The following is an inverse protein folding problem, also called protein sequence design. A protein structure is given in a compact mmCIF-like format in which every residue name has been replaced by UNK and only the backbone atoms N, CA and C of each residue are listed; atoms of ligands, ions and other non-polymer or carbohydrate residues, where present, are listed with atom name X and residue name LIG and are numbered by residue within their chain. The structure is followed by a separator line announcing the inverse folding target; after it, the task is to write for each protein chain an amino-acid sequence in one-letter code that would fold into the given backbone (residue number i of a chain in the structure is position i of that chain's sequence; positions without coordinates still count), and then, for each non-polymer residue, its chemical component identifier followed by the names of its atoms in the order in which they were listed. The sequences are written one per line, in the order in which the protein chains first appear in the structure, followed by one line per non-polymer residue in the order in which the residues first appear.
data_IF_578148796293
#
_entry.id   IF_578148796293
#
_cell.length_a   1.000
_cell.length_b   1.000
_cell.length_c   1.000
_cell.angle_alpha   90.00
_cell.angle_beta   90.00
_cell.angle_gamma   90.00
#
_symmetry.space_group_name_H-M   'P 1'
#
loop_
_entity.id
_entity.type
_entity.pdbx_description
1 polymer ?
#
# COMPACT_ATOMS: atom_id res chain seq x y z
N UNK A 1 -2.92 -2.30 -17.16
CA UNK A 1 -1.69 -2.07 -16.37
C UNK A 1 -2.30 -2.32 -15.42
N UNK A 2 -0.91 -2.80 -14.31
CA UNK A 2 -1.49 -2.55 -12.90
C UNK A 2 -0.99 -1.23 -11.98
N UNK A 3 -2.08 -0.70 -11.84
CA UNK A 3 -1.67 0.79 -11.67
C UNK A 3 -0.91 0.54 -9.99
N UNK A 4 -0.73 -0.61 -9.28
CA UNK A 4 -0.11 -1.00 -8.32
C UNK A 4 1.49 -0.34 -8.19
N UNK A 5 1.93 -0.77 -9.48
CA UNK A 5 3.42 -0.77 -9.74
C UNK A 5 3.71 0.20 -10.13
N UNK A 6 2.79 1.15 -10.90
CA UNK A 6 3.66 2.51 -11.03
C UNK A 6 3.75 3.46 -9.46
N UNK A 7 2.17 3.34 -8.30
CA UNK A 7 2.25 4.19 -7.70
C UNK A 7 2.91 3.02 -5.75
N UNK A 8 3.37 2.22 -6.30
CA UNK A 8 4.19 1.58 -5.07
C UNK A 8 5.80 1.82 -5.56
N UNK A 9 6.14 2.27 -4.30
CA UNK A 9 7.72 2.56 -4.01
C UNK A 9 8.28 1.31 -4.28
N UNK A 10 8.15 0.24 -3.53
CA UNK A 10 8.22 -0.96 -3.34
C UNK A 10 7.63 -1.95 -4.47
N UNK A 11 8.40 -2.50 -5.84
CA UNK A 11 7.76 -3.37 -6.95
C UNK A 11 7.28 -4.85 -6.17
N UNK A 12 8.21 -5.02 -4.91
CA UNK A 12 7.63 -6.59 -4.37
C UNK A 12 6.33 -6.34 -3.55
N UNK A 13 5.93 -5.15 -3.16
CA UNK A 13 4.53 -5.12 -2.60
C UNK A 13 3.25 -4.69 -3.20
N UNK A 14 3.89 -4.34 -4.67
CA UNK A 14 2.36 -4.21 -5.59
C UNK A 14 1.43 -4.96 -5.46
N UNK A 15 1.53 -6.02 -4.85
CA UNK A 15 0.40 -7.03 -5.09
C UNK A 15 0.05 -6.63 -3.88
N UNK A 16 0.20 -6.24 -2.50
CA UNK A 16 -0.59 -5.75 -1.64
C UNK A 16 -1.23 -4.61 -1.82
N UNK A 17 -0.58 -3.68 -3.20
CA UNK A 17 -0.80 -2.41 -3.14
C UNK A 17 -2.55 -3.14 -4.20
N UNK A 18 -2.08 -4.08 -4.95
CA UNK A 18 -3.38 -4.27 -5.69
C UNK A 18 -3.98 -4.36 -5.03
N UNK A 19 -4.57 -5.40 -3.96
CA UNK A 19 -5.19 -6.21 -3.02
C UNK A 19 -5.64 -5.22 -1.99
N UNK A 20 -5.39 -4.11 -2.18
CA UNK A 20 -5.58 -2.92 -0.98
C UNK A 20 -6.72 -2.17 -2.00
N UNK A 21 -6.16 -1.74 -2.78
CA UNK A 21 -7.32 -1.15 -3.79
C UNK A 21 -8.29 -1.92 -4.49
N UNK A 22 -8.23 -3.20 -4.70
CA UNK A 22 -8.97 -3.65 -5.36
C UNK A 22 -10.26 -4.46 -4.81
N UNK A 23 -9.42 -4.23 -3.08
CA UNK A 23 -10.62 -4.59 -1.52
C UNK A 23 -11.11 -3.56 -1.14
N UNK A 24 -10.80 -1.94 -1.50
CA UNK A 24 -10.78 -1.08 -0.75
C UNK A 24 -10.77 -0.56 0.53
N UNK A 25 -9.56 -0.91 0.73
CA UNK A 25 -8.97 -1.77 2.10
C UNK A 25 -7.63 -0.84 2.47
N UNK A 26 -7.36 -0.49 4.04
CA UNK A 26 -6.44 -0.69 4.72
C UNK A 26 -5.16 -1.19 3.97
N UNK A 27 -4.21 -1.12 3.91
CA UNK A 27 -3.09 -2.01 3.77
C UNK A 27 -2.56 -1.66 5.08
N UNK A 28 -2.25 -2.60 5.75
CA UNK A 28 -1.76 -2.55 6.58
C UNK A 28 -0.13 -3.03 6.76
N UNK A 29 1.44 -2.12 6.68
CA UNK A 29 2.22 -2.45 6.92
C UNK A 29 3.10 -1.62 7.98
N UNK A 30 4.51 -2.01 8.37
CA UNK A 30 5.57 -1.19 9.15
C UNK A 30 6.54 -0.51 8.10
N UNK A 31 6.34 -0.85 6.88
CA UNK A 31 7.24 -0.02 6.09
C UNK A 31 6.58 1.67 5.55
N UNK A 32 7.71 2.80 6.04
CA UNK A 32 7.22 4.07 6.03
C UNK A 32 7.53 4.11 4.49
N UNK A 33 7.34 3.63 3.06
CA UNK A 33 7.73 3.97 2.07
C UNK A 33 6.23 3.78 1.33
N UNK A 34 5.43 2.78 1.99
CA UNK A 34 4.35 2.14 1.05
C UNK A 34 3.21 3.85 2.22
N UNK A 35 3.55 4.40 3.22
CA UNK A 35 2.38 5.51 3.60
C UNK A 35 2.47 6.80 2.74
N UNK A 36 3.55 6.93 1.15
CA UNK A 36 3.52 7.56 1.09
C UNK A 36 2.19 7.80 -0.89
N UNK A 37 1.74 6.53 -0.68
CA UNK A 37 0.79 6.14 -1.36
C UNK A 37 -0.49 7.09 -1.08
N UNK A 38 -0.67 7.60 -1.78
CA UNK A 38 -2.63 8.62 -1.14
C UNK A 38 -3.58 7.81 -1.71
N UNK A 39 -3.44 6.87 -2.79
CA UNK A 39 -4.89 6.12 -2.99
C UNK A 39 -5.15 5.22 -1.94
N UNK A 40 -4.45 4.77 -1.21
CA UNK A 40 -4.57 3.69 -0.28
C UNK A 40 -4.27 4.32 1.30
N UNK A 41 -5.22 4.21 2.33
CA UNK A 41 -4.96 3.85 3.93
C UNK A 41 -4.10 3.30 4.31
N UNK A 42 -2.82 3.42 4.74
CA UNK A 42 -1.57 2.77 5.52
C UNK A 42 -1.42 2.42 6.48
N UNK A 43 -1.94 1.44 7.31
CA UNK A 43 -1.61 1.05 8.99
C UNK A 43 -0.94 0.56 9.38
N UNK A 44 -0.21 1.38 10.80
CA UNK A 44 0.85 0.48 11.10
C UNK A 44 0.18 0.13 12.65
N UNK A 45 1.24 -0.74 13.24
CA UNK A 45 1.18 -1.13 14.79
C UNK A 45 1.42 -0.24 15.89
N UNK A 46 2.50 0.63 15.05
CA UNK A 46 3.34 1.28 15.98
C UNK A 46 2.84 2.87 15.82
N UNK A 47 1.59 3.45 15.70
CA UNK A 47 1.05 4.18 15.88
C UNK A 47 -0.31 4.32 16.49
N UNK A 48 -0.29 2.49 17.47
CA UNK A 48 -1.28 2.26 18.57
C UNK A 48 -0.62 2.75 19.98
#
# INVERSE_FOLDING_TARGET
MPIALEITPDKDDADFVALSLKANAPLWSNDKRLKKIKEIEVVNTRDC
#
